data_IF_770872518894
#
_entry.id   IF_770872518894
#
_cell.length_a   1.000
_cell.length_b   1.000
_cell.length_c   1.000
_cell.angle_alpha   90.00
_cell.angle_beta   90.00
_cell.angle_gamma   90.00
#
_symmetry.space_group_name_H-M   'P 1'
#
loop_
_entity.id
_entity.type
_entity.pdbx_description
1 polymer ?
#
# COMPACT_ATOMS: atom_id res chain seq x y z
N UNK A 1 27.73 166.90 -54.24
CA UNK A 1 26.16 166.01 -54.39
C UNK A 1 26.74 164.47 -54.84
N UNK A 2 26.54 163.56 -54.08
CA UNK A 2 26.90 162.26 -54.04
C UNK A 2 27.03 161.37 -53.10
N UNK A 3 27.61 162.29 -51.62
CA UNK A 3 27.50 161.32 -50.48
C UNK A 3 26.49 160.41 -49.53
N UNK A 4 25.33 160.30 -50.20
CA UNK A 4 23.98 159.51 -49.83
C UNK A 4 23.74 158.27 -50.32
N UNK A 5 24.20 158.15 -51.16
CA UNK A 5 23.84 156.57 -52.07
C UNK A 5 24.60 155.63 -51.56
N UNK A 6 26.20 155.88 -51.00
CA UNK A 6 27.14 154.83 -50.78
C UNK A 6 26.64 154.60 -49.38
N UNK A 7 26.23 155.22 -48.40
CA UNK A 7 26.17 155.05 -47.14
C UNK A 7 24.35 154.01 -46.97
N UNK A 8 23.35 154.01 -47.81
CA UNK A 8 21.92 153.02 -48.39
C UNK A 8 22.70 152.05 -48.94
N UNK A 9 23.55 151.25 -49.54
CA UNK A 9 23.72 150.46 -49.81
C UNK A 9 24.67 149.56 -49.15
N UNK A 10 25.18 150.02 -48.10
CA UNK A 10 26.26 149.69 -47.24
C UNK A 10 25.28 149.41 -45.93
N UNK A 11 23.94 150.14 -45.66
CA UNK A 11 23.48 149.89 -44.43
C UNK A 11 22.31 148.64 -44.83
N UNK A 12 22.03 148.37 -46.32
CA UNK A 12 20.91 147.41 -47.10
C UNK A 12 21.88 146.14 -47.20
N UNK A 13 23.27 146.14 -47.14
CA UNK A 13 23.99 145.12 -47.26
C UNK A 13 24.16 144.40 -45.80
N UNK A 14 23.85 145.10 -44.91
CA UNK A 14 24.05 145.04 -43.54
C UNK A 14 22.89 144.02 -42.77
N UNK A 15 21.79 144.88 -43.39
CA UNK A 15 20.41 144.89 -43.25
C UNK A 15 20.34 143.43 -43.64
N UNK A 16 20.36 142.44 -45.28
CA UNK A 16 20.30 141.56 -45.62
C UNK A 16 21.73 140.52 -44.66
N UNK A 17 22.84 140.71 -44.37
CA UNK A 17 23.42 139.94 -43.71
C UNK A 17 22.85 139.42 -42.77
N UNK A 18 22.47 140.41 -42.00
CA UNK A 18 21.36 140.49 -40.64
C UNK A 18 20.44 139.57 -40.99
N UNK A 19 19.56 139.86 -41.90
CA UNK A 19 18.65 138.62 -42.22
C UNK A 19 19.02 137.09 -42.46
N UNK A 20 19.91 136.93 -43.08
CA UNK A 20 20.84 136.04 -43.63
C UNK A 20 21.39 135.13 -42.04
N UNK A 21 21.53 136.26 -41.08
CA UNK A 21 21.66 135.41 -39.49
C UNK A 21 21.11 134.90 -38.71
N UNK A 22 19.62 135.95 -38.55
CA UNK A 22 18.33 135.66 -38.23
C UNK A 22 17.87 134.35 -38.58
N UNK A 23 18.05 134.28 -40.46
CA UNK A 23 17.40 133.11 -40.91
C UNK A 23 17.67 131.89 -40.81
N UNK A 24 19.92 132.08 -40.24
CA UNK A 24 20.77 131.20 -40.12
C UNK A 24 20.13 130.73 -38.77
N UNK A 25 19.96 131.64 -37.70
CA UNK A 25 19.72 130.99 -36.11
C UNK A 25 18.39 130.55 -36.14
N UNK A 26 17.75 131.15 -37.20
CA UNK A 26 16.57 130.17 -37.16
C UNK A 26 16.41 129.12 -37.85
N UNK A 27 16.98 128.50 -38.60
CA UNK A 27 17.50 127.23 -38.86
C UNK A 27 18.04 126.64 -38.04
N UNK A 28 18.99 127.14 -37.46
CA UNK A 28 19.80 126.10 -36.56
C UNK A 28 19.14 125.81 -35.34
N UNK A 29 18.01 126.92 -34.77
CA UNK A 29 16.94 126.88 -33.80
C UNK A 29 16.23 125.64 -34.57
N UNK A 30 15.63 125.69 -35.33
CA UNK A 30 14.49 124.25 -35.92
C UNK A 30 15.45 123.33 -36.20
N UNK A 31 16.35 123.01 -36.45
CA UNK A 31 17.34 122.07 -36.33
C UNK A 31 17.98 121.39 -34.92
N UNK A 32 17.99 122.06 -34.28
CA UNK A 32 18.56 121.78 -32.53
C UNK A 32 16.92 121.68 -32.26
N UNK A 33 16.03 121.66 -32.42
CA UNK A 33 14.16 121.45 -31.83
C UNK A 33 14.10 120.00 -32.48
N UNK A 34 14.45 119.87 -33.80
CA UNK A 34 14.49 118.50 -33.81
C UNK A 34 15.25 117.46 -34.15
N UNK A 35 16.47 117.82 -33.59
CA UNK A 35 18.08 117.14 -33.14
C UNK A 35 16.99 116.67 -31.44
N UNK A 36 16.84 117.85 -31.12
CA UNK A 36 16.41 117.41 -29.70
C UNK A 36 14.85 116.68 -29.47
N UNK A 37 13.88 116.92 -30.41
CA UNK A 37 12.97 115.87 -30.56
C UNK A 37 13.22 114.42 -30.90
N UNK A 38 13.97 114.13 -31.61
CA UNK A 38 15.05 112.93 -32.12
C UNK A 38 15.86 112.17 -31.01
N UNK A 39 16.48 112.73 -30.60
CA UNK A 39 17.11 112.17 -29.38
C UNK A 39 16.05 111.53 -27.80
N UNK A 40 15.27 112.69 -28.14
CA UNK A 40 13.54 112.50 -26.96
C UNK A 40 13.68 110.82 -27.41
N UNK A 41 12.89 110.68 -28.89
CA UNK A 41 11.99 109.23 -29.46
C UNK A 41 13.24 108.59 -29.41
N UNK A 42 14.85 108.74 -29.43
CA UNK A 42 15.47 107.50 -29.58
C UNK A 42 15.36 107.16 -28.01
N UNK A 43 15.48 108.01 -27.22
CA UNK A 43 15.81 107.78 -25.83
C UNK A 43 14.51 106.99 -25.07
N UNK A 44 13.44 107.19 -25.62
CA UNK A 44 12.44 106.42 -25.40
C UNK A 44 12.43 105.16 -26.00
N UNK A 45 12.94 105.00 -27.15
CA UNK A 45 13.12 103.63 -27.67
C UNK A 45 14.22 102.99 -26.84
N UNK A 46 15.53 103.51 -26.34
CA UNK A 46 16.38 102.92 -25.67
C UNK A 46 15.69 102.69 -24.54
N UNK A 47 14.79 103.48 -23.32
CA UNK A 47 14.19 102.75 -22.58
C UNK A 47 13.73 101.53 -22.44
N UNK A 48 12.58 101.71 -23.41
CA UNK A 48 11.47 100.74 -23.60
C UNK A 48 12.79 99.23 -24.02
N UNK A 49 13.64 98.95 -25.20
CA UNK A 49 14.47 98.48 -24.83
C UNK A 49 14.74 97.48 -23.65
N UNK A 50 15.40 98.37 -23.01
CA UNK A 50 15.87 97.76 -21.82
C UNK A 50 14.66 97.38 -21.11
N UNK A 51 14.18 98.00 -20.98
CA UNK A 51 12.90 96.99 -19.98
C UNK A 51 12.41 95.90 -20.73
N UNK A 52 12.20 95.92 -22.37
CA UNK A 52 12.26 94.46 -22.84
C UNK A 52 13.66 93.13 -22.43
N UNK A 53 14.06 93.81 -22.21
CA UNK A 53 15.47 93.02 -22.18
C UNK A 53 15.71 92.40 -20.88
N UNK A 54 15.45 93.15 -19.93
CA UNK A 54 15.45 93.15 -18.65
C UNK A 54 14.21 92.27 -18.01
N UNK A 55 12.81 92.11 -19.05
CA UNK A 55 12.08 91.17 -18.71
C UNK A 55 12.55 89.98 -19.29
N UNK A 56 13.05 90.02 -20.83
CA UNK A 56 13.93 88.74 -20.91
C UNK A 56 14.96 88.18 -20.25
N UNK A 57 15.51 89.09 -19.70
CA UNK A 57 16.67 88.45 -19.02
C UNK A 57 15.72 87.83 -17.63
N UNK A 58 14.95 88.07 -17.37
CA UNK A 58 14.09 87.44 -15.69
C UNK A 58 13.76 86.36 -16.51
N UNK A 59 13.02 86.02 -17.85
CA UNK A 59 12.19 84.68 -18.17
C UNK A 59 13.51 83.71 -18.54
N UNK A 60 14.24 84.60 -18.92
CA UNK A 60 15.58 83.46 -19.16
C UNK A 60 16.06 82.62 -17.74
N UNK A 61 16.62 83.35 -16.56
CA UNK A 61 16.69 83.18 -15.69
C UNK A 61 15.72 82.18 -14.65
N UNK A 62 14.10 81.89 -15.07
CA UNK A 62 13.41 81.50 -14.63
C UNK A 62 13.36 80.25 -15.35
N UNK A 63 13.37 80.10 -16.37
CA UNK A 63 13.46 79.08 -17.57
C UNK A 63 14.68 78.16 -17.04
N UNK A 64 15.73 79.00 -17.19
CA UNK A 64 17.05 78.36 -16.51
C UNK A 64 17.08 77.62 -15.31
N UNK A 65 16.44 77.87 -14.35
CA UNK A 65 16.03 77.41 -13.18
C UNK A 65 15.36 76.40 -13.21
N UNK A 66 13.95 76.35 -13.74
CA UNK A 66 12.99 75.09 -14.26
C UNK A 66 13.68 74.05 -14.95
N UNK A 67 14.98 73.96 -15.70
CA UNK A 67 15.65 73.39 -16.45
C UNK A 67 16.50 72.79 -15.12
N UNK A 68 17.15 73.63 -14.41
CA UNK A 68 18.03 72.97 -12.94
C UNK A 68 16.91 71.69 -12.66
N UNK A 69 16.08 72.25 -11.79
CA UNK A 69 14.96 71.67 -11.56
C UNK A 69 14.64 70.28 -12.00
N UNK A 70 14.49 70.37 -13.64
CA UNK A 70 13.91 69.30 -13.98
C UNK A 70 15.04 68.14 -14.43
N UNK A 71 16.22 68.59 -14.54
CA UNK A 71 17.41 68.03 -14.43
C UNK A 71 17.78 67.07 -13.07
N UNK A 72 17.48 67.99 -12.10
CA UNK A 72 17.25 67.35 -10.54
C UNK A 72 16.90 65.96 -10.29
N UNK A 73 15.26 66.33 -10.90
CA UNK A 73 13.87 65.48 -10.96
C UNK A 73 14.32 64.36 -11.95
N UNK A 74 15.13 64.34 -13.07
CA UNK A 74 15.26 63.59 -13.72
C UNK A 74 16.49 62.35 -13.39
N UNK A 75 17.52 63.18 -12.46
CA UNK A 75 18.52 61.96 -11.80
C UNK A 75 17.94 61.39 -10.82
N UNK A 76 17.19 62.17 -10.02
CA UNK A 76 16.70 61.34 -9.11
C UNK A 76 15.40 60.21 -9.69
N UNK A 77 15.38 60.13 -10.41
CA UNK A 77 14.02 59.29 -11.27
C UNK A 77 15.19 58.07 -11.82
N UNK A 78 15.52 58.41 -12.08
CA UNK A 78 16.77 57.53 -12.65
C UNK A 78 17.84 56.73 -11.84
N UNK A 79 18.31 57.10 -10.93
CA UNK A 79 18.69 56.73 -9.42
C UNK A 79 17.07 55.81 -8.90
N UNK A 80 16.35 56.29 -9.03
CA UNK A 80 14.84 55.31 -8.46
C UNK A 80 14.72 53.77 -9.18
N UNK A 81 15.02 54.29 -10.63
CA UNK A 81 15.05 53.03 -11.44
C UNK A 81 16.18 52.45 -11.49
N UNK A 82 17.45 52.56 -11.71
CA UNK A 82 18.53 51.82 -11.30
C UNK A 82 17.91 50.88 -9.82
N UNK A 83 17.47 51.57 -8.76
CA UNK A 83 17.59 50.86 -7.71
C UNK A 83 16.60 49.77 -7.80
N UNK A 84 15.23 50.33 -8.28
CA UNK A 84 14.21 49.24 -9.18
C UNK A 84 15.04 47.58 -9.33
N UNK A 85 15.75 48.21 -10.77
CA UNK A 85 16.81 46.76 -11.33
C UNK A 85 16.95 46.22 -10.56
N UNK A 86 17.87 46.66 -9.38
CA UNK A 86 19.05 46.29 -8.54
C UNK A 86 17.79 44.88 -7.81
N UNK A 87 16.57 45.53 -7.42
CA UNK A 87 15.57 44.65 -6.53
C UNK A 87 15.15 43.80 -7.07
N UNK A 88 14.38 44.24 -8.71
CA UNK A 88 14.24 42.92 -9.80
C UNK A 88 14.87 41.87 -9.43
N UNK A 89 16.31 42.19 -10.06
CA UNK A 89 17.17 40.97 -10.20
C UNK A 89 17.57 40.18 -8.69
N UNK A 90 17.17 40.95 -7.60
CA UNK A 90 17.59 40.07 -6.34
C UNK A 90 15.99 39.04 -6.47
N UNK A 91 14.96 39.62 -6.58
CA UNK A 91 13.59 38.73 -6.51
C UNK A 91 13.96 37.37 -7.52
N UNK A 92 14.39 37.90 -8.86
CA UNK A 92 14.76 36.52 -9.64
C UNK A 92 15.36 35.78 -9.09
N UNK A 93 16.45 36.42 -8.72
CA UNK A 93 17.41 35.18 -8.09
C UNK A 93 17.06 34.29 -6.87
N UNK A 94 16.21 35.04 -6.27
CA UNK A 94 15.76 34.77 -5.15
C UNK A 94 14.56 33.75 -5.35
N UNK A 95 13.63 33.63 -6.39
CA UNK A 95 12.52 33.46 -7.37
C UNK A 95 13.25 31.30 -7.50
N UNK A 96 14.22 31.72 -8.09
CA UNK A 96 14.73 30.59 -8.73
C UNK A 96 15.33 29.82 -7.62
N UNK A 97 15.78 29.90 -6.52
CA UNK A 97 16.68 29.52 -5.67
C UNK A 97 15.50 28.91 -4.67
N UNK A 98 14.12 29.41 -4.81
CA UNK A 98 12.83 28.84 -4.04
C UNK A 98 12.42 27.90 -5.00
N UNK A 99 12.49 27.75 -6.24
CA UNK A 99 11.94 26.99 -7.16
C UNK A 99 13.24 25.64 -6.73
N UNK A 100 14.18 26.05 -6.86
CA UNK A 100 15.03 24.94 -7.06
C UNK A 100 15.04 23.81 -5.38
N UNK A 101 14.95 24.47 -4.51
CA UNK A 101 14.62 24.14 -3.25
C UNK A 101 13.04 23.30 -3.03
N UNK A 102 12.35 24.01 -3.43
CA UNK A 102 10.86 23.49 -3.41
C UNK A 102 10.89 21.86 -4.36
N UNK A 103 12.15 22.15 -5.72
CA UNK A 103 11.98 20.55 -6.63
C UNK A 103 13.06 19.65 -5.37
N UNK A 104 14.06 19.53 -4.75
CA UNK A 104 14.66 19.18 -3.97
C UNK A 104 13.72 18.70 -2.40
N UNK A 105 13.05 19.55 -2.23
CA UNK A 105 12.18 19.05 -1.17
C UNK A 105 10.72 18.11 -1.72
N UNK A 106 10.53 18.39 -2.95
CA UNK A 106 9.72 17.45 -3.89
C UNK A 106 10.52 15.85 -3.61
N UNK A 107 11.79 15.90 -4.43
CA UNK A 107 12.61 14.71 -4.48
C UNK A 107 12.74 13.83 -3.19
N UNK A 108 12.89 15.02 -2.22
CA UNK A 108 13.44 14.38 -0.88
C UNK A 108 12.32 13.36 -0.20
N UNK A 109 10.97 14.31 -0.55
CA UNK A 109 9.42 13.46 0.05
C UNK A 109 9.24 12.37 -0.35
N UNK A 110 9.16 12.16 -1.99
CA UNK A 110 9.56 11.27 -2.54
C UNK A 110 10.58 9.80 -2.11
N UNK A 111 11.36 10.40 -2.24
CA UNK A 111 12.37 9.22 -1.60
C UNK A 111 12.29 8.68 -0.25
N UNK A 112 11.27 9.60 0.94
CA UNK A 112 11.38 9.09 1.85
C UNK A 112 10.18 8.43 1.93
N UNK A 113 9.27 8.63 1.02
CA UNK A 113 7.45 7.69 0.59
C UNK A 113 8.51 6.64 0.28
N UNK A 114 8.99 6.41 -0.72
CA UNK A 114 10.24 4.94 -1.31
C UNK A 114 10.28 4.24 0.11
N UNK A 115 11.04 4.99 1.04
CA UNK A 115 11.73 3.98 1.95
C UNK A 115 10.92 3.82 2.93
N UNK A 116 10.01 4.54 2.88
CA UNK A 116 8.42 4.44 4.12
C UNK A 116 8.03 2.71 3.86
N UNK A 117 7.57 2.42 1.85
CA UNK A 117 7.01 1.15 1.50
C UNK A 117 8.14 0.44 1.54
N UNK A 118 9.23 0.65 1.24
CA UNK A 118 10.27 -0.44 2.08
C UNK A 118 10.44 -0.73 3.46
N UNK A 119 10.09 0.04 3.71
CA UNK A 119 10.15 -0.33 5.43
C UNK A 119 8.90 -0.99 5.74
N UNK A 120 7.75 -0.77 5.66
CA UNK A 120 6.80 -1.44 5.48
C UNK A 120 6.49 -3.09 4.95
N UNK A 121 7.13 -3.04 3.75
CA UNK A 121 7.70 -4.65 3.31
C UNK A 121 8.53 -4.74 3.99
N UNK A 122 9.84 -4.62 4.77
CA UNK A 122 10.39 -5.32 5.77
C UNK A 122 9.64 -5.94 6.91
N UNK A 123 8.88 -4.83 7.68
CA UNK A 123 8.27 -5.28 8.76
C UNK A 123 7.35 -6.79 8.25
N UNK A 124 6.78 -6.65 7.28
CA UNK A 124 5.73 -8.07 6.91
C UNK A 124 6.43 -8.86 6.61
N UNK A 125 8.02 -8.97 6.12
CA UNK A 125 8.65 -10.06 5.91
C UNK A 125 9.03 -10.71 7.18
N UNK A 126 9.40 -9.48 8.04
CA UNK A 126 10.00 -9.89 9.42
C UNK A 126 8.56 -10.58 10.01
N UNK A 127 7.67 -10.08 10.32
CA UNK A 127 6.50 -11.06 11.12
C UNK A 127 6.15 -12.33 10.49
N UNK A 128 5.87 -12.26 9.23
CA UNK A 128 6.54 -14.11 8.18
C UNK A 128 7.02 -15.08 8.73
N UNK A 129 8.57 -14.36 8.52
CA UNK A 129 9.99 -15.19 9.03
C UNK A 129 9.00 -15.20 10.85
N UNK A 130 8.95 -14.68 11.08
CA UNK A 130 8.53 -14.64 12.59
C UNK A 130 7.36 -15.79 12.96
N UNK A 131 6.80 -15.66 12.63
CA UNK A 131 5.42 -16.85 11.80
C UNK A 131 6.06 -18.28 11.89
N UNK A 132 6.28 -18.02 10.60
CA UNK A 132 7.14 -19.17 10.32
C UNK A 132 7.94 -20.22 11.07
N UNK A 133 8.96 -19.35 11.70
CA UNK A 133 10.06 -19.86 13.08
C UNK A 133 9.28 -20.06 14.36
N UNK A 134 8.03 -19.99 14.76
CA UNK A 134 7.07 -20.15 15.53
C UNK A 134 6.53 -21.17 15.16
N UNK A 135 5.58 -21.43 13.93
CA UNK A 135 5.25 -22.57 13.60
C UNK A 135 6.18 -24.34 13.35
N UNK A 136 7.36 -23.68 13.15
CA UNK A 136 8.85 -24.83 13.04
C UNK A 136 9.10 -25.32 14.41
N UNK A 137 9.24 -24.27 15.33
CA UNK A 137 9.66 -24.61 16.94
C UNK A 137 8.26 -25.47 17.70
N UNK A 138 6.76 -25.29 17.21
CA UNK A 138 5.80 -26.11 17.10
C UNK A 138 5.80 -27.55 16.79
N UNK A 139 6.21 -27.86 15.50
CA UNK A 139 6.36 -29.05 14.78
C UNK A 139 7.94 -29.50 15.84
N UNK A 140 8.63 -28.90 15.87
CA UNK A 140 10.24 -29.91 16.68
C UNK A 140 9.47 -30.07 17.96
N UNK A 141 8.67 -29.63 18.93
CA UNK A 141 8.26 -29.60 20.40
C UNK A 141 7.06 -31.05 19.40
N UNK A 142 6.17 -31.42 19.40
CA UNK A 142 5.16 -32.28 18.58
C UNK A 142 6.24 -33.56 18.23
N UNK A 143 7.00 -33.18 17.27
CA UNK A 143 8.07 -34.21 16.82
C UNK A 143 9.38 -35.07 18.06
N UNK A 144 9.68 -34.11 19.35
CA UNK A 144 10.15 -34.11 20.63
C UNK A 144 9.18 -35.15 20.96
N UNK A 145 8.31 -34.54 21.67
CA UNK A 145 6.69 -35.95 22.28
C UNK A 145 6.74 -36.92 21.27
N UNK A 146 6.48 -37.01 20.37
CA UNK A 146 6.27 -38.43 19.47
C UNK A 146 7.49 -39.36 19.29
N UNK A 147 9.05 -38.79 19.78
CA UNK A 147 10.19 -39.48 20.47
C UNK A 147 10.24 -39.83 21.60
N UNK A 148 9.70 -39.14 22.26
CA UNK A 148 10.13 -39.16 23.80
C UNK A 148 8.59 -40.39 24.11
N UNK A 149 7.80 -40.28 23.25
CA UNK A 149 6.52 -41.70 23.58
C UNK A 149 6.92 -42.98 22.91
N UNK A 150 7.46 -42.67 21.78
CA UNK A 150 7.96 -44.03 21.32
C UNK A 150 9.36 -44.53 22.18
N UNK A 151 10.12 -43.90 22.49
CA UNK A 151 11.26 -44.43 23.37
C UNK A 151 10.98 -45.00 24.89
N UNK A 152 9.60 -44.45 25.59
CA UNK A 152 8.85 -44.78 26.57
C UNK A 152 7.81 -46.59 26.00
N UNK A 153 7.30 -46.54 25.22
CA UNK A 153 7.05 -47.45 24.23
C UNK A 153 8.10 -48.79 24.08
N UNK A 154 8.93 -48.29 23.70
CA UNK A 154 10.01 -49.45 23.25
C UNK A 154 11.18 -49.82 24.83
N UNK A 155 10.93 -48.83 26.06
CA UNK A 155 11.16 -49.18 27.35
C UNK A 155 10.71 -50.29 27.97
N UNK A 156 9.25 -50.03 27.60
CA UNK A 156 8.04 -51.10 28.36
C UNK A 156 8.14 -52.50 27.61
N UNK A 157 8.43 -52.58 26.11
CA UNK A 157 8.62 -53.47 25.59
C UNK A 157 9.99 -54.62 25.59
N UNK A 158 10.79 -53.40 26.00
CA UNK A 158 12.30 -54.28 26.69
C UNK A 158 11.86 -54.46 28.02
N UNK A 159 11.00 -53.96 29.04
CA UNK A 159 11.06 -54.93 30.39
C UNK A 159 9.77 -56.24 30.26
N UNK A 160 8.73 -56.14 28.89
CA UNK A 160 7.64 -57.70 29.35
C UNK A 160 8.96 -58.60 28.37
N UNK A 161 10.12 -58.21 27.46
CA UNK A 161 11.13 -59.01 27.04
C UNK A 161 11.68 -59.98 27.83
N UNK A 162 12.07 -59.12 28.84
CA UNK A 162 12.75 -59.54 29.85
C UNK A 162 12.62 -60.18 30.65
N UNK A 163 10.87 -60.47 30.99
CA UNK A 163 9.48 -60.58 32.01
C UNK A 163 9.82 -62.37 30.76
N UNK A 164 9.34 -62.27 29.93
CA UNK A 164 9.73 -63.31 28.80
C UNK A 164 10.67 -64.17 29.29
N UNK A 165 11.86 -63.33 28.48
CA UNK A 165 13.38 -64.64 28.66
C UNK A 165 13.23 -65.35 30.27
N UNK A 166 12.75 -64.44 31.28
CA UNK A 166 12.73 -65.25 32.59
C UNK A 166 11.83 -66.42 33.11
N UNK A 167 10.92 -66.02 32.53
CA UNK A 167 9.50 -67.06 32.50
C UNK A 167 10.57 -68.20 32.03
N UNK A 168 10.65 -68.07 30.23
CA UNK A 168 11.21 -69.35 29.59
C UNK A 168 12.42 -70.10 30.19
N UNK A 169 13.15 -69.30 30.76
CA UNK A 169 14.56 -69.65 31.50
C UNK A 169 13.69 -70.51 33.02
N UNK A 170 12.56 -70.18 33.41
CA UNK A 170 11.75 -71.19 34.57
C UNK A 170 10.95 -72.40 33.52
N UNK A 171 10.81 -71.87 32.39
CA UNK A 171 10.26 -73.15 32.09
C UNK A 171 11.34 -74.27 31.51
N UNK A 172 12.21 -73.88 30.98
CA UNK A 172 13.43 -74.57 30.83
C UNK A 172 14.13 -75.27 31.88
N UNK A 173 14.24 -75.01 33.41
CA UNK A 173 14.29 -75.65 33.93
C UNK A 173 13.12 -76.80 34.42
N UNK A 174 12.37 -76.37 34.87
CA UNK A 174 11.31 -76.72 34.76
C UNK A 174 10.79 -78.38 33.73
N UNK A 175 11.52 -78.37 32.50
CA UNK A 175 11.58 -78.97 31.69
C UNK A 175 12.40 -79.83 31.55
N UNK A 176 13.65 -79.60 31.74
CA UNK A 176 15.18 -80.33 32.08
C UNK A 176 14.49 -81.48 33.17
N UNK A 177 13.95 -80.88 34.26
CA UNK A 177 13.52 -81.47 35.66
C UNK A 177 12.81 -82.51 35.50
N UNK A 178 11.30 -82.77 34.58
CA UNK A 178 10.56 -83.23 34.49
C UNK A 178 10.75 -83.96 33.42
N UNK A 179 11.74 -83.99 32.05
CA UNK A 179 12.63 -84.92 31.33
C UNK A 179 13.56 -86.04 32.38
N UNK A 180 14.45 -85.50 33.71
CA UNK A 180 15.25 -86.14 33.97
C UNK A 180 14.02 -87.09 35.03
N UNK A 181 13.11 -86.67 35.53
CA UNK A 181 12.09 -87.67 36.56
C UNK A 181 11.22 -88.26 35.36
N UNK A 182 11.23 -88.21 34.26
CA UNK A 182 10.47 -89.17 33.46
C UNK A 182 11.59 -90.18 33.24
N UNK A 183 12.65 -89.75 32.76
CA UNK A 183 13.89 -90.64 32.34
C UNK A 183 14.08 -91.82 33.39
N UNK A 184 14.08 -91.11 34.78
CA UNK A 184 13.89 -92.09 35.94
C UNK A 184 12.89 -93.06 36.19
N UNK A 185 11.70 -92.63 35.66
CA UNK A 185 10.47 -93.24 35.40
C UNK A 185 10.52 -94.29 34.55
N UNK A 186 10.78 -93.78 33.45
CA UNK A 186 10.84 -94.60 32.42
C UNK A 186 11.93 -95.89 32.98
N UNK A 187 13.51 -95.57 33.68
CA UNK A 187 14.01 -96.41 33.48
C UNK A 187 13.72 -96.99 35.28
N UNK A 188 12.53 -96.78 35.84
CA UNK A 188 11.64 -97.51 37.13
C UNK A 188 10.98 -98.43 36.10
N UNK A 189 9.97 -98.06 35.46
CA UNK A 189 9.08 -98.58 34.29
C UNK A 189 9.84 -99.28 33.24
N UNK A 190 10.66 -99.88 32.70
CA UNK A 190 12.13 -100.50 32.21
C UNK A 190 12.11 -101.39 33.10
N UNK A 191 12.22 -101.79 34.42
CA UNK A 191 12.14 -102.08 35.76
C UNK A 191 10.74 -102.98 36.05
N UNK A 192 9.67 -102.47 35.95
CA UNK A 192 8.47 -102.53 35.91
C UNK A 192 7.40 -102.57 34.95
N UNK A 193 7.12 -103.25 34.00
CA UNK A 193 6.57 -103.06 32.84
C UNK A 193 4.63 -102.75 33.08
N UNK A 194 4.60 -101.86 31.89
CA UNK A 194 3.05 -101.93 31.44
C UNK A 194 2.04 -100.62 32.12
N UNK A 195 1.53 -99.72 30.80
CA UNK A 195 0.88 -99.14 30.74
C UNK A 195 0.19 -97.88 31.10
N UNK A 196 -0.07 -96.85 30.52
CA UNK A 196 -1.36 -96.30 30.14
C UNK A 196 -1.08 -94.77 29.69
N UNK A 197 -1.38 -94.47 28.58
CA UNK A 197 -2.42 -93.53 27.71
C UNK A 197 -3.13 -91.89 28.53
N UNK A 198 -2.94 -91.07 27.76
CA UNK A 198 -2.54 -89.53 27.40
C UNK A 198 -4.17 -89.26 27.18
N UNK A 199 -4.58 -88.24 27.95
CA UNK A 199 -5.52 -87.57 27.36
C UNK A 199 -5.60 -86.54 26.07
N UNK A 200 -6.65 -85.93 25.65
CA UNK A 200 -6.89 -85.16 24.55
C UNK A 200 -6.73 -83.73 25.03
N UNK A 201 -5.89 -83.11 23.69
CA UNK A 201 -5.64 -81.80 24.65
C UNK A 201 -6.81 -80.77 23.77
N UNK A 202 -7.36 -79.89 25.36
CA UNK A 202 -8.30 -78.79 24.79
C UNK A 202 -8.25 -77.94 23.82
N UNK A 203 -8.53 -77.78 22.53
CA UNK A 203 -8.25 -76.81 21.46
C UNK A 203 -8.81 -75.22 22.05
N UNK A 204 -7.87 -74.62 21.88
CA UNK A 204 -8.22 -73.36 22.38
C UNK A 204 -8.57 -72.61 21.01
N UNK A 205 -10.11 -72.26 20.98
CA UNK A 205 -10.74 -71.51 19.85
C UNK A 205 -10.00 -69.81 19.57
N UNK A 206 -8.94 -70.36 18.69
CA UNK A 206 -8.60 -69.04 18.65
C UNK A 206 -9.42 -67.89 17.23
N UNK A 207 -10.16 -68.42 17.07
CA UNK A 207 -11.15 -67.68 15.91
C UNK A 207 -11.85 -66.63 17.02
N UNK A 208 -12.48 -66.80 18.11
CA UNK A 208 -13.55 -65.99 18.47
C UNK A 208 -12.88 -65.00 19.25
N UNK A 209 -10.88 -65.42 19.41
CA UNK A 209 -10.39 -64.47 20.71
C UNK A 209 -9.65 -63.56 19.71
N UNK A 210 -9.75 -64.07 18.02
CA UNK A 210 -9.09 -62.94 17.04
C UNK A 210 -10.16 -62.03 16.74
N UNK A 211 -11.29 -62.55 16.80
CA UNK A 211 -12.97 -61.88 16.48
C UNK A 211 -13.19 -60.42 17.59
N UNK A 212 -13.12 -60.95 18.99
CA UNK A 212 -12.69 -60.13 19.99
C UNK A 212 -11.48 -59.00 20.10
N UNK A 213 -10.59 -59.49 19.64
CA UNK A 213 -9.57 -58.35 19.60
C UNK A 213 -9.45 -57.48 18.37
N UNK A 214 -9.71 -57.86 17.51
CA UNK A 214 -10.09 -57.37 16.50
C UNK A 214 -11.61 -56.50 16.43
N UNK A 215 -12.36 -56.54 17.13
CA UNK A 215 -13.78 -55.98 17.52
C UNK A 215 -12.92 -54.70 18.44
N UNK A 216 -12.52 -55.10 19.34
CA UNK A 216 -11.81 -54.22 20.41
C UNK A 216 -10.33 -53.21 19.42
N UNK A 217 -9.66 -53.70 18.79
CA UNK A 217 -8.90 -52.50 17.93
C UNK A 217 -9.69 -51.79 17.08
N UNK A 218 -11.19 -51.73 16.89
CA UNK A 218 -11.80 -51.02 16.26
C UNK A 218 -12.51 -50.07 16.87
N UNK A 219 -12.88 -50.07 17.69
CA UNK A 219 -13.70 -49.76 19.34
C UNK A 219 -12.68 -48.53 19.61
N UNK A 220 -11.16 -48.94 19.53
CA UNK A 220 -10.19 -48.25 19.80
C UNK A 220 -9.95 -47.01 18.51
N UNK A 221 -10.12 -47.77 17.63
CA UNK A 221 -10.30 -46.85 16.23
C UNK A 221 -10.78 -45.79 16.17
N UNK A 222 -12.05 -46.13 16.48
CA UNK A 222 -13.28 -45.30 16.64
C UNK A 222 -13.56 -44.37 17.43
N UNK A 223 -12.75 -44.61 18.98
CA UNK A 223 -12.73 -43.50 19.90
C UNK A 223 -11.68 -42.24 19.20
N UNK A 224 -10.47 -43.16 19.06
CA UNK A 224 -9.63 -41.76 18.05
C UNK A 224 -10.14 -41.06 17.15
N UNK A 225 -10.94 -41.80 16.19
CA UNK A 225 -11.28 -40.29 14.91
C UNK A 225 -12.58 -39.81 15.83
N UNK A 226 -13.34 -40.11 17.16
CA UNK A 226 -14.30 -39.55 17.32
C UNK A 226 -13.79 -38.07 18.40
N UNK A 227 -12.46 -38.00 19.03
CA UNK A 227 -11.67 -37.43 19.83
C UNK A 227 -10.72 -36.37 18.77
N UNK A 228 -10.18 -36.98 17.63
CA UNK A 228 -9.96 -36.69 16.27
C UNK A 228 -11.13 -35.13 15.67
N UNK A 229 -12.64 -35.87 15.81
CA UNK A 229 -13.50 -34.86 15.18
C UNK A 229 -13.88 -33.70 16.10
N UNK A 230 -13.71 -34.16 17.43
CA UNK A 230 -14.45 -32.85 18.40
C UNK A 230 -13.35 -32.07 18.57
N UNK A 231 -11.98 -32.45 18.23
CA UNK A 231 -10.90 -31.21 18.42
C UNK A 231 -10.92 -30.68 17.37
N UNK A 232 -11.05 -30.89 15.81
CA UNK A 232 -11.04 -30.24 15.38
C UNK A 232 -12.43 -29.64 14.65
N UNK A 233 -13.60 -30.02 15.43
CA UNK A 233 -14.77 -28.97 15.64
C UNK A 233 -14.36 -27.77 16.43
N UNK A 234 -13.81 -27.77 17.52
CA UNK A 234 -13.27 -27.05 18.24
C UNK A 234 -12.30 -26.06 17.99
N UNK A 235 -11.49 -26.47 17.24
CA UNK A 235 -10.27 -25.52 16.57
C UNK A 235 -11.19 -24.84 15.37
N UNK A 236 -12.20 -25.11 14.65
CA UNK A 236 -13.09 -24.73 14.13
C UNK A 236 -13.87 -23.65 14.50
N UNK A 237 -14.65 -23.94 16.10
CA UNK A 237 -15.35 -22.90 16.45
C UNK A 237 -14.48 -21.95 17.00
N UNK A 238 -13.13 -22.24 17.43
CA UNK A 238 -12.22 -21.14 17.66
C UNK A 238 -11.52 -20.03 16.86
N UNK A 239 -11.92 -20.49 15.66
CA UNK A 239 -11.44 -19.85 14.39
C UNK A 239 -12.49 -18.67 14.20
N UNK A 240 -13.86 -19.65 14.03
CA UNK A 240 -14.87 -18.82 13.68
C UNK A 240 -15.16 -17.15 14.51
N UNK A 241 -15.01 -17.41 15.89
CA UNK A 241 -14.80 -16.95 16.90
C UNK A 241 -13.91 -15.36 16.81
N UNK A 242 -13.51 -15.45 15.24
CA UNK A 242 -12.13 -14.18 14.51
C UNK A 242 -12.81 -13.47 13.59
N UNK A 243 -13.97 -14.14 13.14
CA UNK A 243 -14.69 -13.97 11.96
C UNK A 243 -15.55 -12.84 12.45
N UNK A 244 -15.61 -12.17 11.85
CA UNK A 244 -16.59 -10.61 11.74
C UNK A 244 -18.01 -11.02 11.40
N UNK A 245 -18.70 -10.06 12.46
CA UNK A 245 -20.28 -10.84 12.36
C UNK A 245 -20.61 -10.52 10.59
N UNK A 246 -20.40 -9.78 9.86
CA UNK A 246 -20.32 -9.74 8.57
C UNK A 246 -20.20 -11.14 7.82
N UNK A 247 -19.64 -11.73 8.28
CA UNK A 247 -18.95 -13.33 7.66
C UNK A 247 -20.39 -14.41 8.26
N UNK A 248 -20.63 -14.32 9.74
CA UNK A 248 -21.43 -15.07 10.13
C UNK A 248 -23.40 -14.83 10.03
N UNK A 249 -23.35 -13.77 9.52
CA UNK A 249 -25.14 -13.26 8.95
C UNK A 249 -25.63 -14.00 8.79
N UNK A 250 -26.87 -14.11 8.48
CA UNK A 250 -27.50 -15.14 7.56
C UNK A 250 -27.34 -14.64 6.25
N UNK A 251 -26.87 -15.29 5.03
CA UNK A 251 -26.75 -15.15 3.86
C UNK A 251 -25.35 -14.43 3.84
N UNK A 252 -24.69 -14.65 4.71
CA UNK A 252 -23.27 -14.16 4.85
C UNK A 252 -22.31 -15.79 4.20
N UNK A 253 -20.80 -15.18 4.22
CA UNK A 253 -19.89 -15.85 3.92
C UNK A 253 -19.64 -17.35 4.17
N UNK A 254 -20.00 -17.12 5.65
CA UNK A 254 -20.48 -19.03 6.52
C UNK A 254 -21.72 -19.98 6.19
N UNK A 255 -22.57 -19.43 5.88
CA UNK A 255 -23.48 -19.90 4.73
C UNK A 255 -23.70 -20.32 3.71
N UNK A 256 -22.22 -19.76 2.88
CA UNK A 256 -21.58 -20.20 1.70
C UNK A 256 -20.31 -21.32 1.60
N UNK A 257 -19.83 -21.92 3.02
CA UNK A 257 -19.03 -22.40 3.42
C UNK A 257 -19.81 -23.53 3.84
N UNK A 258 -20.85 -23.15 4.49
CA UNK A 258 -21.87 -24.54 4.44
C UNK A 258 -22.41 -25.28 3.53
N UNK A 259 -23.02 -24.22 2.47
CA UNK A 259 -23.29 -25.04 1.27
C UNK A 259 -22.03 -25.68 0.47
N UNK A 260 -20.75 -25.30 0.44
CA UNK A 260 -20.01 -25.49 -0.34
C UNK A 260 -19.66 -27.18 0.38
N UNK A 261 -19.43 -27.42 2.22
CA UNK A 261 -19.50 -28.53 2.60
C UNK A 261 -21.04 -29.28 1.98
N UNK A 262 -22.08 -28.95 2.28
CA UNK A 262 -22.87 -29.89 2.08
C UNK A 262 -23.00 -30.84 0.63
N UNK A 263 -22.45 -30.39 -0.47
CA UNK A 263 -22.52 -31.24 -1.91
C UNK A 263 -21.81 -32.43 -1.55
N UNK A 264 -20.22 -32.38 -0.47
CA UNK A 264 -19.42 -33.45 -0.48
C UNK A 264 -20.36 -34.24 0.49
N UNK A 265 -20.81 -33.95 1.55
CA UNK A 265 -21.39 -34.47 2.59
C UNK A 265 -22.90 -35.33 2.18
N UNK A 266 -23.06 -34.97 0.99
CA UNK A 266 -24.44 -35.40 0.12
C UNK A 266 -23.76 -36.58 -1.08
N UNK A 267 -23.13 -36.63 -1.22
CA UNK A 267 -22.34 -37.37 -2.53
C UNK A 267 -21.75 -38.77 -0.93
N UNK A 268 -20.78 -38.18 -0.28
CA UNK A 268 -20.41 -39.44 0.29
C UNK A 268 -21.46 -39.94 1.23
N UNK A 269 -22.92 -39.42 1.55
CA UNK A 269 -23.83 -40.29 2.14
C UNK A 269 -24.62 -41.26 1.12
N UNK A 270 -24.71 -40.39 -0.02
CA UNK A 270 -25.81 -41.38 -1.49
C UNK A 270 -24.68 -42.35 -1.42
N UNK A 271 -23.50 -42.51 -1.52
CA UNK A 271 -22.39 -43.53 -2.14
C UNK A 271 -22.30 -44.59 -0.84
N UNK A 272 -22.15 -44.26 0.48
CA UNK A 272 -22.51 -44.79 1.97
C UNK A 272 -24.20 -46.26 2.02
N UNK A 273 -24.84 -45.25 1.04
CA UNK A 273 -26.43 -46.09 1.30
C UNK A 273 -26.46 -47.10 -0.10
N UNK A 274 -25.40 -46.28 -0.99
CA UNK A 274 -25.81 -47.18 -2.20
C UNK A 274 -24.99 -48.34 -1.87
N UNK A 275 -23.54 -48.34 -1.77
CA UNK A 275 -22.86 -49.26 -0.73
C UNK A 275 -24.05 -50.57 -0.09
N UNK A 276 -24.19 -49.50 1.00
CA UNK A 276 -25.09 -50.82 1.94
C UNK A 276 -26.28 -51.24 1.28
N UNK A 277 -27.04 -50.49 0.35
CA UNK A 277 -27.92 -51.54 -0.85
C UNK A 277 -27.59 -52.43 -1.17
N UNK A 278 -26.58 -52.17 -2.24
CA UNK A 278 -25.68 -53.16 -2.68
C UNK A 278 -25.26 -54.20 -2.07
N UNK A 279 -24.68 -54.08 -0.84
CA UNK A 279 -24.28 -55.41 -0.19
C UNK A 279 -25.53 -56.09 0.41
N UNK A 280 -26.40 -55.08 0.91
CA UNK A 280 -27.65 -55.79 1.58
C UNK A 280 -28.83 -56.65 0.81
N UNK A 281 -28.77 -56.12 -0.61
CA UNK A 281 -29.83 -56.81 -0.99
C UNK A 281 -29.33 -57.59 -2.85
N UNK A 282 -27.49 -57.88 -2.47
CA UNK A 282 -26.88 -58.42 -3.18
C UNK A 282 -27.20 -58.25 -4.25
N UNK A 283 -27.11 -56.68 -5.16
CA UNK A 283 -26.79 -55.87 -6.32
C UNK A 283 -25.29 -56.35 -6.84
N UNK A 284 -25.79 -57.65 -7.78
CA UNK A 284 -24.70 -57.73 -8.60
C UNK A 284 -24.88 -58.04 -10.36
N UNK A 285 -24.21 -57.95 -11.22
CA UNK A 285 -24.34 -57.97 -12.72
C UNK A 285 -25.27 -59.33 -12.96
N UNK A 286 -25.14 -59.92 -12.14
CA UNK A 286 -25.95 -61.80 -12.20
C UNK A 286 -27.35 -61.61 -11.57
N UNK A 287 -27.76 -60.96 -10.98
CA UNK A 287 -29.27 -60.80 -10.43
C UNK A 287 -30.27 -61.08 -11.85
N UNK A 288 -29.80 -60.77 -12.72
CA UNK A 288 -30.78 -61.85 -13.96
C UNK A 288 -31.20 -63.65 -13.97
N UNK A 289 -29.95 -63.72 -13.32
CA UNK A 289 -30.15 -65.57 -13.19
C UNK A 289 -30.99 -66.21 -11.93
N UNK A 290 -31.32 -65.49 -11.26
CA UNK A 290 -31.81 -65.94 -9.94
C UNK A 290 -33.65 -66.06 -10.55
N UNK A 291 -33.50 -67.47 -10.08
CA UNK A 291 -35.20 -68.20 -10.06
C UNK A 291 -36.01 -67.46 -9.09
N UNK A 292 -37.07 -67.01 -9.46
CA UNK A 292 -38.36 -66.65 -8.03
C UNK A 292 -38.42 -65.35 -7.61
N UNK A 293 -37.97 -64.49 -9.39
CA UNK A 293 -38.09 -62.73 -9.46
C UNK A 293 -40.12 -62.35 -9.54
N UNK A 294 -40.60 -63.14 -9.16
CA UNK A 294 -42.31 -63.04 -8.94
C UNK A 294 -42.55 -62.48 -7.16
N UNK A 295 -43.07 -61.84 -7.55
CA UNK A 295 -43.58 -61.20 -5.51
C UNK A 295 -43.18 -60.35 -4.96
N UNK A 296 -43.40 -60.23 -3.71
CA UNK A 296 -42.52 -59.27 -2.92
C UNK A 296 -40.85 -59.25 -3.00
N UNK A 297 -40.20 -60.48 -2.84
CA UNK A 297 -38.65 -60.61 -3.13
C UNK A 297 -38.21 -59.69 -4.10
N UNK A 298 -38.99 -59.75 -5.83
CA UNK A 298 -38.57 -59.43 -6.74
C UNK A 298 -39.28 -57.67 -6.58
N UNK A 299 -39.97 -57.19 -6.19
CA UNK A 299 -40.44 -55.85 -6.07
C UNK A 299 -39.34 -55.13 -5.00
N UNK A 300 -39.01 -56.11 -4.23
CA UNK A 300 -37.64 -55.29 -2.66
C UNK A 300 -36.71 -55.38 -4.04
N UNK A 301 -35.72 -56.08 -4.35
CA UNK A 301 -34.73 -56.38 -5.44
C UNK A 301 -35.44 -55.39 -6.54
N UNK A 302 -35.63 -55.24 -7.20
CA UNK A 302 -36.39 -53.64 -7.81
C UNK A 302 -36.48 -52.42 -7.46
N UNK A 303 -37.34 -52.17 -6.15
CA UNK A 303 -36.92 -51.11 -5.01
C UNK A 303 -35.97 -50.52 -4.93
N UNK A 304 -34.62 -52.02 -4.47
CA UNK A 304 -33.35 -51.30 -3.93
C UNK A 304 -32.32 -51.15 -5.55
N UNK A 305 -32.46 -51.96 -6.57
CA UNK A 305 -32.18 -51.01 -7.77
C UNK A 305 -32.37 -49.65 -7.86
N UNK A 306 -33.66 -49.28 -8.08
CA UNK A 306 -34.38 -48.20 -8.22
C UNK A 306 -33.79 -46.95 -7.00
N UNK A 307 -33.51 -47.47 -5.88
CA UNK A 307 -32.76 -46.45 -5.03
C UNK A 307 -31.51 -46.58 -5.18
N UNK A 308 -30.49 -47.64 -5.96
CA UNK A 308 -29.15 -47.43 -6.25
C UNK A 308 -29.24 -46.02 -7.78
N UNK A 309 -29.99 -46.54 -8.01
CA UNK A 309 -30.08 -45.45 -9.73
C UNK A 309 -29.95 -44.51 -9.87
N UNK A 310 -31.18 -43.99 -8.35
CA UNK A 310 -31.55 -42.70 -8.33
C UNK A 310 -30.64 -41.88 -7.20
N UNK A 311 -30.01 -42.58 -6.14
CA UNK A 311 -29.14 -42.36 -5.45
C UNK A 311 -27.26 -41.94 -6.35
N UNK A 312 -27.36 -43.27 -7.53
CA UNK A 312 -26.16 -42.47 -8.26
C UNK A 312 -26.59 -41.60 -10.05
N UNK A 313 -27.69 -41.29 -9.87
CA UNK A 313 -28.19 -40.00 -10.51
C UNK A 313 -28.20 -38.73 -9.55
N UNK A 314 -28.35 -38.74 -8.14
CA UNK A 314 -28.07 -37.78 -7.29
C UNK A 314 -26.65 -37.12 -7.45
N UNK A 315 -25.96 -38.30 -7.30
CA UNK A 315 -24.11 -38.18 -7.41
C UNK A 315 -23.73 -37.53 -8.79
N UNK A 316 -24.12 -38.07 -9.91
CA UNK A 316 -23.98 -37.67 -10.88
C UNK A 316 -24.24 -36.00 -10.88
N UNK A 317 -25.63 -35.66 -10.68
CA UNK A 317 -25.41 -34.22 -10.69
C UNK A 317 -24.99 -33.27 -9.39
N UNK A 318 -24.80 -33.92 -8.72
CA UNK A 318 -23.89 -33.19 -7.69
C UNK A 318 -22.53 -32.74 -7.52
N UNK A 319 -21.49 -33.69 -8.38
CA UNK A 319 -20.84 -34.12 -8.65
C UNK A 319 -20.29 -33.10 -10.19
N UNK A 320 -21.67 -32.47 -10.29
CA UNK A 320 -21.53 -31.02 -11.58
C UNK A 320 -21.32 -29.99 -10.34
N UNK A 321 -21.28 -29.40 -9.54
CA UNK A 321 -20.82 -28.82 -8.80
C UNK A 321 -19.88 -28.55 -7.68
N UNK A 322 -19.27 -30.15 -7.70
CA UNK A 322 -17.76 -29.98 -6.83
C UNK A 322 -17.26 -28.84 -7.97
#
# INVERSE_FOLDING_TARGET
>A
GSDGAASSYQVKQLEEQNARLKEALVRMRDLSASEKQEHVKLQKQMEKKNTELESLRQQREKLQEEVKQAEKTVDELKEQVDAALGAEEMVETLTERNLDLEEKVRELRETVGDLEAMNEMNDELQENARETELELREQLDMATARVREAEKRVEAAQETVADYQQTIKKYRELTAHLQDVNRELMSQQEASAEKQQQPPPEMFDFKIKFAETKAHAKAIEMELRQMEVQQANRHVSLLTSFMPDSFLRHGGDHDCVLVLLLIPRLVCKAELISKQAQEKFELSENCAERSGLRGAPGEQLSFAAGLVYSLSLLQATLHKYE
#
